data_IF_708764586674
#
_entry.id   IF_708764586674
#
_cell.length_a   1.000
_cell.length_b   1.000
_cell.length_c   1.000
_cell.angle_alpha   90.00
_cell.angle_beta   90.00
_cell.angle_gamma   90.00
#
_symmetry.space_group_name_H-M   'P 1'
#
loop_
_entity.id
_entity.type
_entity.pdbx_description
1 polymer ?
#
# COMPACT_ATOMS: atom_id res chain seq x y z
N UNK A 1 7.76 1.70 40.69
CA UNK A 1 6.53 2.20 39.77
C UNK A 1 7.33 2.24 38.62
N UNK A 2 6.99 1.23 37.60
CA UNK A 2 7.26 1.01 36.73
C UNK A 2 6.41 1.62 35.14
N UNK A 3 7.46 2.20 34.84
CA UNK A 3 6.69 3.35 33.55
C UNK A 3 6.32 2.37 32.20
N UNK A 4 5.08 2.15 32.39
CA UNK A 4 4.67 2.17 31.03
C UNK A 4 4.16 3.17 30.23
N UNK A 5 5.64 3.06 29.70
CA UNK A 5 5.40 4.01 28.22
C UNK A 5 4.42 2.67 27.44
N UNK A 6 3.27 3.61 27.03
CA UNK A 6 2.52 2.91 25.98
C UNK A 6 3.20 2.82 24.53
N UNK A 7 3.96 1.17 24.38
CA UNK A 7 4.68 1.08 22.97
C UNK A 7 4.10 1.96 21.58
N UNK A 8 3.91 2.82 21.11
CA UNK A 8 3.44 3.46 20.58
C UNK A 8 3.20 2.71 19.08
N UNK A 9 1.82 2.14 19.48
CA UNK A 9 1.54 1.06 18.59
C UNK A 9 1.41 2.08 17.35
N UNK A 10 2.07 1.25 16.18
CA UNK A 10 1.85 2.15 14.69
C UNK A 10 0.16 1.55 14.55
N UNK A 11 -0.55 2.97 13.90
CA UNK A 11 -1.43 2.85 13.44
C UNK A 11 -2.04 1.97 12.75
N UNK A 12 -3.05 1.00 12.89
CA UNK A 12 -3.55 0.20 11.95
C UNK A 12 -4.79 0.24 10.75
N UNK A 13 -4.24 0.30 9.14
CA UNK A 13 -5.47 0.46 8.47
C UNK A 13 -5.88 -0.74 7.84
N UNK A 14 -7.06 -1.20 7.88
CA UNK A 14 -7.71 -2.41 7.13
C UNK A 14 -8.44 -2.24 6.03
N UNK A 15 -7.52 -2.94 4.98
CA UNK A 15 -8.24 -3.33 3.58
C UNK A 15 -9.59 -3.56 3.38
N UNK A 16 -10.11 -2.85 2.69
CA UNK A 16 -11.65 -3.07 2.48
C UNK A 16 -12.34 -2.28 1.90
N UNK A 17 -13.83 -2.53 1.13
CA UNK A 17 -13.97 -2.00 -0.27
C UNK A 17 -14.42 -0.60 0.28
N UNK A 18 -14.79 -0.31 1.21
CA UNK A 18 -15.23 1.14 1.69
C UNK A 18 -13.64 2.41 0.90
N UNK A 19 -12.75 1.89 1.42
CA UNK A 19 -11.75 2.84 1.39
C UNK A 19 -10.91 2.08 -0.53
N UNK A 20 -11.70 1.64 -0.85
CA UNK A 20 -11.34 0.88 -2.63
C UNK A 20 -11.31 2.25 -3.23
N UNK A 21 -10.82 3.06 -3.78
CA UNK A 21 -10.51 4.01 -4.47
C UNK A 21 -10.78 3.25 -6.34
N UNK A 22 -11.45 2.25 -6.29
CA UNK A 22 -12.00 1.71 -7.60
C UNK A 22 -12.71 2.98 -8.61
N UNK A 23 -12.64 3.19 -9.90
CA UNK A 23 -13.36 3.31 -10.99
C UNK A 23 -14.90 3.33 -11.06
N UNK A 24 -16.00 3.63 -10.33
CA UNK A 24 -17.01 3.90 -10.48
C UNK A 24 -17.57 4.54 -11.59
N UNK A 25 -18.62 3.72 -12.02
CA UNK A 25 -19.80 4.62 -13.07
C UNK A 25 -20.72 5.61 -12.60
N UNK A 26 -21.07 5.60 -11.07
CA UNK A 26 -21.62 6.58 -10.26
C UNK A 26 -20.83 7.73 -9.76
N UNK A 27 -19.43 7.85 -9.97
CA UNK A 27 -18.51 8.60 -9.57
C UNK A 27 -18.37 8.55 -8.19
N UNK A 28 -18.83 7.61 -7.07
CA UNK A 28 -18.54 7.40 -5.80
C UNK A 28 -16.95 7.19 -5.83
N UNK A 29 -16.55 7.88 -4.75
CA UNK A 29 -15.04 7.86 -4.31
C UNK A 29 -14.97 7.11 -2.97
N UNK A 30 -14.13 6.10 -3.04
CA UNK A 30 -13.28 5.24 -1.91
C UNK A 30 -13.21 6.58 -0.57
N UNK A 31 -13.26 6.25 0.73
CA UNK A 31 -13.10 6.80 1.94
C UNK A 31 -11.73 6.58 1.64
N UNK A 32 -11.42 7.71 2.82
CA UNK A 32 -9.48 8.17 2.67
C UNK A 32 -9.37 7.83 4.42
N UNK A 33 -8.12 7.39 4.36
CA UNK A 33 -7.37 6.95 5.74
C UNK A 33 -6.86 8.34 6.55
N UNK A 34 -7.39 9.02 7.19
CA UNK A 34 -6.29 9.65 8.13
C UNK A 34 -5.77 9.14 9.38
N UNK A 35 -4.18 9.28 9.68
CA UNK A 35 -3.21 9.24 10.54
C UNK A 35 -2.65 10.34 11.28
N UNK A 36 -2.04 10.10 12.60
CA UNK A 36 -0.85 10.78 12.77
C UNK A 36 0.45 10.24 13.31
N UNK A 37 0.85 8.98 13.20
CA UNK A 37 1.52 8.01 12.64
C UNK A 37 2.50 8.51 11.86
N UNK A 38 3.56 9.62 12.29
CA UNK A 38 4.67 9.52 11.01
C UNK A 38 6.17 8.59 11.12
N UNK A 39 6.13 7.74 11.92
CA UNK A 39 6.73 6.57 12.40
C UNK A 39 6.41 5.66 11.00
N UNK A 40 4.78 5.77 10.94
CA UNK A 40 4.95 4.74 10.28
C UNK A 40 3.31 3.79 10.10
N UNK A 41 3.07 2.97 9.80
CA UNK A 41 1.39 2.70 9.91
C UNK A 41 1.64 0.90 9.80
N UNK A 42 0.54 0.18 10.31
CA UNK A 42 0.36 -1.01 9.53
C UNK A 42 -0.91 -1.59 8.27
N UNK A 43 -0.84 -2.11 7.86
CA UNK A 43 -1.97 -2.19 6.68
C UNK A 43 -2.37 -3.58 7.17
N UNK A 44 -3.65 -3.56 7.36
CA UNK A 44 -3.93 -5.26 7.40
C UNK A 44 -4.86 -5.55 6.32
N UNK A 45 -4.53 -6.82 6.17
CA UNK A 45 -5.54 -7.78 4.26
C UNK A 45 -6.56 -8.43 5.33
N UNK A 46 -6.22 -8.88 6.35
CA UNK A 46 -6.92 -10.30 7.11
C UNK A 46 -8.35 -9.85 6.84
N UNK A 47 -9.13 -10.95 6.23
CA UNK A 47 -10.18 -11.37 5.82
C UNK A 47 -11.24 -10.62 4.54
N UNK A 48 -9.91 -9.80 3.86
CA UNK A 48 -10.24 -9.16 2.13
C UNK A 48 -9.38 -10.02 1.00
N UNK A 49 -10.58 -10.06 0.19
CA UNK A 49 -10.26 -11.34 -0.71
C UNK A 49 -10.35 -10.06 -2.04
N UNK A 50 -9.40 -10.63 -3.04
CA UNK A 50 -8.67 -9.76 -4.13
C UNK A 50 -9.68 -10.40 -5.05
N UNK A 51 -10.12 -9.65 -5.99
CA UNK A 51 -10.95 -10.18 -7.16
C UNK A 51 -9.62 -9.89 -8.23
N UNK A 52 -9.30 -11.63 -8.57
CA UNK A 52 -8.78 -11.46 -9.79
C UNK A 52 -8.92 -11.27 -10.98
N UNK A 53 -8.47 -10.21 -12.01
CA UNK A 53 -9.49 -10.02 -13.08
C UNK A 53 -9.30 -11.53 -14.08
N UNK A 54 -10.06 -12.32 -14.98
CA UNK A 54 -10.48 -12.85 -15.92
C UNK A 54 -9.10 -12.76 -16.59
N UNK A 55 -7.98 -14.01 -17.26
CA UNK A 55 -7.28 -13.65 -18.57
C UNK A 55 -5.81 -13.17 -18.46
N UNK A 56 -5.48 -13.13 -16.68
CA UNK A 56 -4.46 -13.07 -16.39
C UNK A 56 -3.95 -14.21 -15.57
N UNK A 57 -2.41 -14.17 -15.91
CA UNK A 57 -1.61 -15.42 -15.11
C UNK A 57 -1.61 -15.57 -13.93
N UNK A 58 -1.61 -15.04 -12.70
CA UNK A 58 -1.22 -14.75 -11.29
C UNK A 58 -2.62 -14.90 -10.74
N UNK A 59 -2.18 -15.70 -9.47
CA UNK A 59 -3.54 -15.86 -8.39
C UNK A 59 -3.57 -14.78 -7.28
N UNK A 60 -2.36 -14.08 -6.92
CA UNK A 60 -2.71 -13.54 -5.83
C UNK A 60 -1.84 -11.95 -6.04
N UNK A 61 -1.80 -11.28 -5.07
CA UNK A 61 -0.96 -9.78 -5.59
C UNK A 61 0.52 -10.55 -5.10
N UNK A 62 1.69 -9.93 -5.08
CA UNK A 62 3.07 -10.25 -5.29
C UNK A 62 3.89 -9.03 -4.16
N UNK A 63 3.08 -7.64 -4.52
CA UNK A 63 3.55 -6.26 -3.91
C UNK A 63 2.77 -5.39 -3.62
N UNK A 64 3.14 -4.81 -2.36
CA UNK A 64 2.15 -3.34 -1.81
C UNK A 64 3.21 -2.39 -2.42
N UNK A 65 2.58 -1.04 -3.01
CA UNK A 65 2.98 0.09 -3.48
C UNK A 65 2.96 1.22 -2.65
N UNK A 66 3.58 2.00 -2.76
CA UNK A 66 3.50 3.17 -2.16
C UNK A 66 3.71 4.60 -2.90
N UNK A 67 3.07 5.53 -3.72
CA UNK A 67 3.02 6.66 -4.16
C UNK A 67 3.08 7.88 -3.85
N UNK A 68 3.77 9.17 -3.29
CA UNK A 68 3.87 9.91 -2.69
C UNK A 68 3.99 10.69 -3.65
N UNK A 69 2.98 12.14 -4.45
CA UNK A 69 3.55 12.91 -5.00
C UNK A 69 3.55 12.46 -6.16
N UNK A 70 4.93 12.94 -6.93
CA UNK A 70 4.73 12.48 -8.69
C UNK A 70 5.98 11.89 -8.84
N UNK A 71 7.16 11.64 -7.87
CA UNK A 71 8.46 11.44 -8.05
C UNK A 71 9.01 10.18 -6.96
N UNK A 72 8.19 9.83 -5.57
CA UNK A 72 8.53 9.08 -4.87
C UNK A 72 7.43 8.04 -4.48
N UNK A 73 8.07 6.66 -5.39
CA UNK A 73 7.57 5.08 -5.34
C UNK A 73 8.53 4.24 -4.36
N UNK A 74 7.86 3.66 -3.50
CA UNK A 74 8.53 2.67 -2.62
C UNK A 74 7.40 1.19 -2.77
N UNK A 75 8.07 0.32 -2.71
CA UNK A 75 7.56 -0.74 -1.82
C UNK A 75 7.96 -1.50 -0.90
N UNK A 76 7.02 -2.80 -1.15
CA UNK A 76 7.35 -3.90 -0.04
C UNK A 76 6.86 -5.15 -0.97
N UNK A 77 7.58 -6.40 -0.62
CA UNK A 77 6.51 -8.06 -0.90
C UNK A 77 5.15 -7.62 -0.40
N UNK A 78 4.51 -8.74 -0.89
CA UNK A 78 3.09 -9.03 -0.12
C UNK A 78 3.21 -10.77 -0.42
N UNK A 79 2.91 -11.08 0.74
CA UNK A 79 2.99 -12.15 0.95
C UNK A 79 2.07 -12.96 1.55
N UNK A 80 1.79 -14.10 0.80
CA UNK A 80 0.39 -14.55 1.09
C UNK A 80 -0.43 -15.26 2.39
N UNK A 81 0.95 -15.76 3.05
CA UNK A 81 0.81 -16.25 4.73
C UNK A 81 1.15 -14.76 5.51
N UNK A 82 1.32 -13.74 5.13
CA UNK A 82 0.84 -12.54 5.75
C UNK A 82 0.17 -11.98 5.78
N UNK A 83 -1.09 -11.13 6.75
CA UNK A 83 -2.18 -10.60 6.76
C UNK A 83 -1.91 -9.02 7.81
N UNK A 84 -0.32 -8.94 8.21
CA UNK A 84 -0.38 -7.69 8.76
C UNK A 84 0.86 -7.11 8.40
N UNK A 85 1.19 -5.63 7.51
CA UNK A 85 2.26 -5.18 6.69
C UNK A 85 2.84 -4.16 7.52
N UNK A 86 3.87 -3.98 8.35
CA UNK A 86 4.51 -2.64 8.78
C UNK A 86 4.96 -2.12 7.77
N UNK A 87 4.35 -1.03 7.28
CA UNK A 87 5.14 0.67 6.44
C UNK A 87 5.68 1.15 6.96
N UNK A 88 6.93 1.18 6.86
CA UNK A 88 7.65 1.80 7.71
C UNK A 88 9.17 2.36 6.76
N UNK A 89 9.95 3.07 7.30
CA UNK A 89 11.49 3.12 6.48
C UNK A 89 12.54 1.92 6.64
N UNK A 90 12.27 1.10 7.21
CA UNK A 90 12.75 -0.34 7.42
C UNK A 90 12.32 -1.53 6.34
N UNK A 91 10.88 -1.32 6.15
CA UNK A 91 10.63 -2.27 5.54
C UNK A 91 10.47 -1.57 4.00
N UNK A 92 10.33 -0.59 3.56
CA UNK A 92 9.86 0.30 2.05
C UNK A 92 11.51 0.28 1.09
N UNK A 93 11.37 -0.06 0.01
CA UNK A 93 12.54 -0.41 -0.76
C UNK A 93 11.81 0.70 -1.79
N UNK A 94 13.10 1.77 -2.11
CA UNK A 94 13.20 2.62 -3.07
C UNK A 94 12.23 2.08 -4.71
N UNK A 95 11.84 2.39 -5.43
CA UNK A 95 11.62 1.96 -6.82
C UNK A 95 11.96 3.03 -8.09
N UNK A 96 12.13 2.67 -9.09
CA UNK A 96 12.87 3.59 -10.21
C UNK A 96 13.11 5.53 -9.81
N UNK A 97 14.33 4.86 -9.12
CA UNK A 97 15.26 6.28 -8.71
C UNK A 97 14.48 6.87 -7.55
N UNK A 98 13.57 6.58 -7.13
CA UNK A 98 13.25 7.41 -5.89
C UNK A 98 14.55 7.26 -4.71
N UNK A 99 14.36 8.41 -4.51
CA UNK A 99 15.09 8.20 -2.95
C UNK A 99 14.91 7.43 -1.93
N UNK A 100 15.70 7.00 -0.82
CA UNK A 100 15.43 5.76 0.31
C UNK A 100 14.26 6.98 1.18
N UNK A 101 13.40 5.72 1.58
CA UNK A 101 12.44 6.45 2.10
C UNK A 101 12.76 6.94 3.36
N UNK A 102 12.29 7.85 4.40
CA UNK A 102 13.25 8.08 5.52
C UNK A 102 12.05 8.23 6.44
N UNK A 103 10.24 8.41 5.95
CA UNK A 103 9.34 8.33 7.22
C UNK A 103 7.92 9.36 6.14
N UNK A 104 7.19 9.24 6.79
CA UNK A 104 5.97 10.43 6.78
C UNK A 104 6.05 11.54 6.88
N UNK A 105 5.84 12.92 6.40
CA UNK A 105 5.72 14.06 6.55
C UNK A 105 4.35 14.41 7.16
N UNK A 106 4.00 15.57 8.13
CA UNK A 106 3.00 16.26 8.40
C UNK A 106 2.31 16.51 7.53
N UNK A 107 1.15 16.26 6.77
CA UNK A 107 -0.20 16.99 5.92
C UNK A 107 0.55 16.22 4.19
N UNK A 108 0.85 15.02 4.51
CA UNK A 108 1.05 14.02 3.40
C UNK A 108 0.08 13.28 3.09
N UNK A 109 -0.18 13.44 1.63
CA UNK A 109 -1.13 12.78 1.26
C UNK A 109 -0.62 11.24 -0.11
N UNK A 110 -0.75 10.18 0.47
CA UNK A 110 0.03 8.85 -0.19
C UNK A 110 -1.21 8.36 -1.21
N UNK A 111 -0.93 7.78 -1.68
CA UNK A 111 -1.76 6.29 -2.58
C UNK A 111 -1.21 4.92 -2.38
N UNK A 112 -1.89 3.87 -1.32
CA UNK A 112 -1.37 2.76 -1.19
C UNK A 112 -1.76 1.68 -2.15
N UNK A 113 -1.04 1.12 -2.79
CA UNK A 113 -1.74 0.30 -3.86
C UNK A 113 -1.11 -1.48 -3.80
N UNK A 114 -1.98 -2.81 -3.68
CA UNK A 114 -1.67 -3.79 -3.23
C UNK A 114 -2.25 -4.24 -4.99
N UNK A 115 -1.23 -5.08 -4.98
CA UNK A 115 -1.60 -5.85 -6.75
C UNK A 115 -0.53 -6.79 -6.94
N UNK A 116 -0.38 -7.11 -8.26
CA UNK A 116 0.63 -7.76 -9.18
C UNK A 116 1.59 -7.25 -10.26
N UNK A 117 2.86 -7.39 -9.79
CA UNK A 117 3.77 -6.93 -10.46
C UNK A 117 4.47 -7.96 -11.56
N UNK A 118 3.84 -7.72 -12.99
CA UNK A 118 4.78 -9.05 -13.71
C UNK A 118 6.44 -8.28 -14.01
N UNK A 119 7.49 -9.27 -14.01
CA UNK A 119 8.56 -8.79 -14.46
C UNK A 119 8.40 -8.47 -16.29
N UNK A 120 9.07 -7.28 -16.67
CA UNK A 120 9.56 -7.41 -18.25
C UNK A 120 9.56 -8.62 -18.98
N UNK A 121 8.65 -8.36 -19.94
CA UNK A 121 8.66 -9.74 -20.50
C UNK A 121 8.94 -9.88 -22.23
N UNK A 122 9.25 -10.32 -23.15
CA UNK A 122 9.78 -9.81 -24.28
C UNK A 122 9.15 -9.43 -24.89
N UNK A 123 7.56 -9.14 -25.18
CA UNK A 123 6.37 -8.75 -25.62
C UNK A 123 6.31 -7.57 -25.06
N UNK A 124 6.50 -7.35 -23.82
CA UNK A 124 6.05 -5.81 -22.98
C UNK A 124 7.87 -5.30 -22.44
N UNK A 125 8.32 -4.77 -22.33
CA UNK A 125 10.05 -4.59 -22.39
C UNK A 125 9.56 -3.50 -20.92
N UNK A 126 8.50 -2.95 -20.20
CA UNK A 126 8.22 -2.83 -18.85
C UNK A 126 7.39 -3.47 -18.08
N UNK A 127 7.75 -3.61 -16.47
CA UNK A 127 7.26 -4.03 -15.95
C UNK A 127 5.75 -3.84 -16.17
N UNK A 128 4.91 -4.71 -15.75
CA UNK A 128 3.28 -4.47 -15.60
C UNK A 128 2.46 -4.48 -14.37
N UNK A 129 2.33 -3.39 -13.70
CA UNK A 129 2.03 -3.30 -12.49
C UNK A 129 0.06 -3.76 -12.61
N UNK A 130 -0.48 -4.46 -11.98
CA UNK A 130 -2.03 -4.56 -12.05
C UNK A 130 -2.70 -4.32 -10.99
N UNK A 131 -3.10 -3.22 -10.77
CA UNK A 131 -3.91 -3.01 -9.25
C UNK A 131 -5.18 -4.07 -8.81
N UNK A 132 -5.20 -4.35 -7.86
CA UNK A 132 -5.95 -5.36 -7.00
C UNK A 132 -7.32 -4.61 -6.35
N UNK A 133 -6.46 -3.75 -5.37
CA UNK A 133 -6.81 -3.02 -4.45
C UNK A 133 -5.98 -1.39 -4.48
N UNK A 134 -6.63 -0.26 -4.01
CA UNK A 134 -5.72 0.75 -3.92
C UNK A 134 -6.78 1.93 -3.46
N UNK A 135 -5.90 2.46 -1.50
CA UNK A 135 -6.34 3.32 -1.01
C UNK A 135 -6.01 4.79 -0.82
N UNK A 136 -6.46 5.90 0.13
CA UNK A 136 -5.48 7.06 0.10
C UNK A 136 -5.31 7.16 1.53
N UNK A 137 -4.10 7.27 1.78
CA UNK A 137 -3.57 7.80 3.19
C UNK A 137 -3.58 8.96 3.44
N UNK A 138 -3.52 9.71 4.38
CA UNK A 138 -3.93 11.13 4.53
C UNK A 138 -2.81 11.09 5.80
N UNK A 139 -1.71 12.01 5.75
CA UNK A 139 -1.03 12.29 7.35
C UNK A 139 -1.17 13.37 8.16
N UNK A 140 -1.97 13.23 8.90
CA UNK A 140 -2.29 14.86 9.44
C UNK A 140 -1.32 15.54 10.73
#
# INVERSE_FOLDING_TARGET
MSSIVPDLELPILVVDDAHWQKVSSTGEEGEEYSIFGRDGFRLSTKGYEFTIPSGVDFIAPNIIQLVIGKDQLYATAYEPDCTLYTIDPANLVPMYGSRRFTGFQKGQKLIIAIGHLSPPGHDLPQPRFIVLWAGVVNIL
#
